data_IF_214843874765
#
_entry.id   IF_214843874765
#
_cell.length_a   1.000
_cell.length_b   1.000
_cell.length_c   1.000
_cell.angle_alpha   90.00
_cell.angle_beta   90.00
_cell.angle_gamma   90.00
#
_symmetry.space_group_name_H-M   'P 1'
#
loop_
_entity.id
_entity.type
_entity.pdbx_description
1 polymer ?
#
# COMPACT_ATOMS: atom_id res chain seq x y z
N UNK A 1 22.86 -27.97 8.84
CA UNK A 1 22.77 -27.83 7.82
C UNK A 1 21.41 -27.36 7.90
N UNK A 2 20.43 -28.14 7.93
CA UNK A 2 18.94 -27.78 8.19
C UNK A 2 18.33 -26.40 8.95
N UNK A 3 19.26 -26.18 9.82
CA UNK A 3 18.77 -24.66 10.90
C UNK A 3 19.04 -23.96 9.54
N UNK A 4 20.34 -23.77 8.94
CA UNK A 4 20.68 -22.62 8.05
C UNK A 4 19.51 -22.18 6.84
N UNK A 5 19.14 -23.44 6.39
CA UNK A 5 17.68 -23.76 5.27
C UNK A 5 17.07 -22.56 5.82
N UNK A 6 16.54 -23.26 7.08
CA UNK A 6 15.23 -22.87 7.86
C UNK A 6 15.56 -21.44 8.15
N UNK A 7 16.63 -20.77 8.41
CA UNK A 7 16.96 -19.59 8.56
C UNK A 7 16.56 -18.61 7.54
N UNK A 8 17.42 -19.17 6.46
CA UNK A 8 17.32 -18.25 4.84
C UNK A 8 15.69 -18.40 4.23
N UNK A 9 15.09 -19.35 4.76
CA UNK A 9 13.59 -19.30 4.05
C UNK A 9 12.81 -18.47 4.93
N UNK A 10 12.93 -18.08 6.25
CA UNK A 10 12.51 -17.04 6.79
C UNK A 10 12.67 -15.77 6.52
N UNK A 11 14.04 -15.57 5.76
CA UNK A 11 14.41 -14.34 5.79
C UNK A 11 14.11 -13.83 4.73
N UNK A 12 13.40 -14.55 3.52
CA UNK A 12 12.96 -14.57 2.16
C UNK A 12 11.31 -13.80 2.15
N UNK A 13 10.90 -14.25 3.68
CA UNK A 13 9.72 -13.71 3.67
C UNK A 13 9.69 -12.19 4.39
N UNK A 14 10.32 -12.10 4.91
CA UNK A 14 10.78 -10.19 5.15
C UNK A 14 10.24 -9.46 4.10
N UNK A 15 11.07 -9.81 2.56
CA UNK A 15 10.67 -9.21 1.64
C UNK A 15 9.80 -8.58 0.84
N UNK A 16 8.32 -9.36 1.55
CA UNK A 16 7.54 -8.90 0.91
C UNK A 16 6.69 -7.94 1.74
N UNK A 17 6.80 -6.80 0.88
CA UNK A 17 6.19 -5.66 1.38
C UNK A 17 4.64 -5.09 0.13
N UNK A 18 4.08 -4.43 0.99
CA UNK A 18 2.58 -4.16 0.24
C UNK A 18 3.10 -3.43 -0.71
N UNK A 19 2.47 -3.40 -2.43
CA UNK A 19 2.98 -2.16 -3.12
C UNK A 19 2.33 -0.60 -3.02
N UNK A 20 1.72 -0.26 -1.89
CA UNK A 20 1.42 0.61 -1.41
C UNK A 20 1.89 1.93 -1.08
N UNK A 21 2.71 0.63 0.18
CA UNK A 21 4.05 0.73 1.06
C UNK A 21 5.08 1.59 0.55
N UNK A 22 5.69 1.10 -0.78
CA UNK A 22 6.49 1.86 -1.18
C UNK A 22 6.06 2.86 -2.35
N UNK A 23 5.04 3.68 -2.32
CA UNK A 23 4.83 4.76 -3.20
C UNK A 23 4.33 5.67 -2.13
N UNK A 24 5.30 6.45 -3.27
CA UNK A 24 5.75 8.10 -2.18
C UNK A 24 4.33 8.87 -2.80
N UNK A 25 4.63 9.63 -1.85
CA UNK A 25 3.72 10.73 -0.73
C UNK A 25 2.75 11.37 -1.98
N UNK A 26 3.32 12.00 -2.79
CA UNK A 26 2.93 12.66 -4.60
C UNK A 26 1.86 11.57 -5.25
N UNK A 27 2.40 10.46 -5.27
CA UNK A 27 1.78 9.52 -6.34
C UNK A 27 0.80 8.63 -5.57
N UNK A 28 0.52 9.00 -4.39
CA UNK A 28 -0.73 7.92 -3.06
C UNK A 28 -1.36 9.39 -3.31
N UNK A 29 -1.33 10.64 -2.86
CA UNK A 29 -2.35 11.99 -3.15
C UNK A 29 -2.71 12.03 -4.53
N UNK A 30 -2.31 11.98 -5.54
CA UNK A 30 -2.57 11.75 -7.23
C UNK A 30 -3.49 10.96 -7.15
N UNK A 31 -3.47 9.83 -7.17
CA UNK A 31 -4.17 8.71 -7.49
C UNK A 31 -5.35 8.60 -6.07
N UNK A 32 -4.88 8.69 -4.96
CA UNK A 32 -6.52 9.52 -3.66
C UNK A 32 -7.55 10.50 -5.02
N UNK A 33 -6.60 11.54 -5.10
CA UNK A 33 -7.67 13.02 -5.89
C UNK A 33 -8.01 12.12 -7.30
N UNK A 34 -7.52 11.01 -7.66
CA UNK A 34 -8.21 10.06 -8.95
C UNK A 34 -9.20 9.37 -8.37
N UNK A 35 -9.49 9.15 -7.47
CA UNK A 35 -10.10 8.33 -6.97
C UNK A 35 -11.82 8.85 -6.46
N UNK A 36 -11.43 10.46 -6.23
CA UNK A 36 -12.37 11.20 -5.60
C UNK A 36 -13.08 11.57 -7.05
N UNK A 37 -12.56 12.45 -7.71
CA UNK A 37 -12.52 13.14 -8.98
C UNK A 37 -13.72 11.87 -10.03
N UNK A 38 -13.20 10.91 -10.22
CA UNK A 38 -13.36 10.17 -11.53
C UNK A 38 -15.12 9.01 -10.66
N UNK A 39 -14.81 8.92 -9.04
CA UNK A 39 -15.69 8.03 -8.87
C UNK A 39 -16.18 6.99 -9.23
N UNK A 40 -14.92 5.93 -9.36
CA UNK A 40 -15.16 4.83 -10.38
C UNK A 40 -16.15 3.43 -9.87
N UNK A 41 -16.62 2.97 -10.52
CA UNK A 41 -18.07 2.26 -10.43
C UNK A 41 -17.46 0.69 -10.60
N UNK A 42 -16.71 0.22 -11.37
CA UNK A 42 -16.09 -0.98 -11.60
C UNK A 42 -15.45 -1.31 -10.18
N UNK A 43 -15.66 -3.08 -9.66
CA UNK A 43 -15.77 -3.65 -9.00
C UNK A 43 -13.51 -3.01 -8.69
N UNK A 44 -12.94 -3.72 -9.80
CA UNK A 44 -12.10 -3.48 -9.32
C UNK A 44 -10.86 -2.27 -8.95
N UNK A 45 -11.61 -1.06 -9.88
CA UNK A 45 -11.44 0.24 -9.27
C UNK A 45 -11.47 0.72 -7.99
N UNK A 46 -13.06 0.56 -7.60
CA UNK A 46 -13.62 0.23 -6.38
C UNK A 46 -12.63 -0.25 -4.98
N UNK A 47 -12.23 -1.25 -5.29
CA UNK A 47 -11.13 -2.19 -4.61
C UNK A 47 -9.62 -1.75 -4.49
N UNK A 48 -9.26 -0.69 -5.91
CA UNK A 48 -8.10 -0.16 -5.68
C UNK A 48 -7.95 1.42 -4.64
N UNK A 49 -9.44 2.07 -5.04
CA UNK A 49 -10.02 3.23 -4.57
C UNK A 49 -9.45 3.14 -2.47
N UNK A 50 -10.08 2.14 -2.69
CA UNK A 50 -10.55 1.75 -1.26
C UNK A 50 -9.07 1.21 -0.27
N UNK A 51 -8.05 0.49 -1.19
CA UNK A 51 -6.90 0.41 -0.61
C UNK A 51 -6.04 1.65 -0.52
N UNK A 52 -6.43 2.67 -1.42
CA UNK A 52 -5.29 4.39 -1.51
C UNK A 52 -6.08 5.05 -0.14
N UNK A 53 -7.08 4.51 0.12
CA UNK A 53 -7.81 5.50 1.28
C UNK A 53 -7.33 4.84 2.27
N UNK A 54 -6.98 3.20 2.59
CA UNK A 54 -6.83 2.99 3.57
C UNK A 54 -5.33 3.46 3.88
N UNK A 55 -4.46 3.48 2.84
CA UNK A 55 -3.34 3.65 3.08
C UNK A 55 -2.86 5.25 3.35
N UNK A 56 -3.48 5.70 3.29
CA UNK A 56 -3.78 7.36 3.53
C UNK A 56 -4.06 7.39 5.19
N UNK A 57 -5.52 6.94 5.31
CA UNK A 57 -5.65 6.65 6.64
C UNK A 57 -4.51 5.94 7.56
N UNK A 58 -3.91 5.34 7.15
CA UNK A 58 -2.55 4.29 7.69
C UNK A 58 -1.42 5.49 7.98
N UNK A 59 -1.33 6.18 6.79
CA UNK A 59 0.10 7.00 7.01
C UNK A 59 -0.25 8.21 7.91
N UNK A 60 -1.84 8.57 8.32
CA UNK A 60 -2.35 9.54 8.82
C UNK A 60 -2.03 9.34 10.20
N UNK A 61 -2.24 8.18 10.35
CA UNK A 61 -2.22 7.74 12.18
C UNK A 61 -0.82 7.76 12.39
N UNK A 62 0.13 7.90 11.37
CA UNK A 62 1.81 7.88 11.93
C UNK A 62 2.33 9.58 11.64
N UNK A 63 1.36 10.06 11.22
CA UNK A 63 1.56 11.67 11.41
C UNK A 63 1.74 12.43 9.76
N UNK A 64 1.82 11.15 8.97
CA UNK A 64 2.02 12.01 7.60
C UNK A 64 0.82 12.14 6.73
N UNK A 65 0.63 13.57 6.58
CA UNK A 65 -0.83 13.84 6.10
C UNK A 65 -0.72 14.44 4.36
N UNK A 66 0.07 13.46 3.66
CA UNK A 66 0.28 13.88 2.31
C UNK A 66 -1.02 13.79 1.58
N UNK A 67 -1.75 12.60 2.06
CA UNK A 67 -3.22 12.49 1.67
C UNK A 67 -3.99 12.33 3.18
#
# INVERSE_FOLDING_TARGET
MKFFILILSLALLLACEGKMQKMSNQELAAKNDECVQKNPTSPGKVTACENIRKECERRRKEGNFAC
#
